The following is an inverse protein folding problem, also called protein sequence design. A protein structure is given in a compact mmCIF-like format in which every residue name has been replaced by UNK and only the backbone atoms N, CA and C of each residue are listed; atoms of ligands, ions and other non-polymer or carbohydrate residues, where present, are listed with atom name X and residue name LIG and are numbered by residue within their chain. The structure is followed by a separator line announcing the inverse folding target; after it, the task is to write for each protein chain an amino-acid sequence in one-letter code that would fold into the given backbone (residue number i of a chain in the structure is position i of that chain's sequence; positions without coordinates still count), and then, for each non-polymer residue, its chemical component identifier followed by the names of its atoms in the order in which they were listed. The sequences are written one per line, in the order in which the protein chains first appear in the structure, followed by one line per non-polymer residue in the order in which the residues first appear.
data_IF_317686379189
#
_entry.id   IF_317686379189
#
_cell.length_a   1.000
_cell.length_b   1.000
_cell.length_c   1.000
_cell.angle_alpha   90.00
_cell.angle_beta   90.00
_cell.angle_gamma   90.00
#
_symmetry.space_group_name_H-M   'P 1'
#
loop_
_entity.id
_entity.type
_entity.pdbx_description
1 polymer ?
#
# COMPACT_ATOMS: atom_id res chain seq x y z
N UNK A 1 15.43 -0.97 4.25
CA UNK A 1 15.03 -2.24 4.36
C UNK A 1 13.92 -2.37 3.42
N UNK A 2 12.68 -1.61 4.01
CA UNK A 2 11.19 -1.86 3.32
C UNK A 2 10.96 -2.01 1.74
N UNK A 3 11.19 -0.85 1.52
CA UNK A 3 11.38 -1.09 -0.28
C UNK A 3 11.99 -2.37 -0.35
N UNK A 4 12.94 -2.95 -0.39
CA UNK A 4 13.46 -4.30 -0.78
C UNK A 4 12.33 -5.59 0.11
N UNK A 5 11.81 -5.22 0.57
CA UNK A 5 11.14 -6.21 1.14
C UNK A 5 10.06 -6.29 0.36
N UNK A 6 9.01 -5.19 0.05
CA UNK A 6 8.15 -5.25 -1.10
C UNK A 6 8.71 -5.63 -2.45
N UNK A 7 9.72 -5.46 -2.71
CA UNK A 7 9.87 -5.54 -4.24
C UNK A 7 9.81 -7.27 -3.92
N UNK A 8 10.64 -7.59 -2.73
CA UNK A 8 10.98 -8.95 -3.19
C UNK A 8 9.26 -9.94 -3.28
N UNK A 9 8.52 -9.23 -2.35
CA UNK A 9 7.22 -9.81 -2.62
C UNK A 9 6.65 -9.65 -3.64
N UNK A 10 6.33 -8.37 -4.68
CA UNK A 10 5.99 -8.02 -5.94
C UNK A 10 6.63 -8.88 -6.76
N UNK A 11 7.82 -9.35 -6.96
CA UNK A 11 8.78 -10.78 -8.02
C UNK A 11 8.26 -11.70 -7.78
N UNK A 12 8.63 -12.17 -6.30
CA UNK A 12 8.09 -13.68 -6.14
C UNK A 12 6.49 -14.39 -6.44
N UNK A 13 5.74 -13.26 -5.92
CA UNK A 13 4.19 -13.38 -5.61
C UNK A 13 3.65 -12.72 -6.59
N UNK A 14 3.66 -12.37 -7.37
CA UNK A 14 3.39 -11.68 -8.06
C UNK A 14 3.28 -11.50 -9.49
N UNK A 15 4.79 -11.60 -10.21
CA UNK A 15 5.79 -11.34 -11.28
C UNK A 15 6.03 -12.76 -11.87
N UNK A 16 6.49 -13.32 -10.71
CA UNK A 16 7.18 -14.57 -10.98
C UNK A 16 6.51 -15.53 -12.17
N UNK A 17 5.04 -15.37 -12.75
CA UNK A 17 4.33 -16.38 -13.55
C UNK A 17 4.11 -15.86 -14.99
N UNK A 18 4.85 -14.57 -14.42
CA UNK A 18 3.97 -13.06 -16.36
C UNK A 18 5.80 -13.31 -17.03
N UNK A 19 4.64 -13.27 -18.20
CA UNK A 19 5.95 -13.17 -19.03
C UNK A 19 6.17 -11.51 -19.39
N UNK A 20 6.82 -11.38 -19.03
CA UNK A 20 7.02 -9.24 -18.99
C UNK A 20 8.48 -9.52 -20.39
N UNK A 21 8.52 -9.21 -21.25
CA UNK A 21 9.06 -8.82 -21.99
C UNK A 21 9.77 -7.32 -22.23
N UNK A 22 8.49 -6.51 -22.21
CA UNK A 22 8.95 -5.10 -22.56
C UNK A 22 8.22 -4.09 -20.66
N UNK A 23 8.94 -2.84 -21.13
CA UNK A 23 8.67 -1.60 -19.61
C UNK A 23 7.14 -1.39 -19.88
N UNK A 24 6.46 -1.41 -20.94
CA UNK A 24 4.76 -1.18 -20.91
C UNK A 24 4.07 -2.26 -20.15
N UNK A 25 4.66 -3.18 -20.65
CA UNK A 25 3.73 -4.41 -20.27
C UNK A 25 4.14 -4.74 -18.63
N UNK A 26 5.36 -4.33 -18.12
CA UNK A 26 5.65 -4.06 -16.77
C UNK A 26 4.06 -3.48 -16.09
N UNK A 27 4.82 -2.24 -16.76
CA UNK A 27 3.64 -0.80 -15.94
C UNK A 27 1.86 -1.35 -16.09
N UNK A 28 1.79 -2.40 -16.63
CA UNK A 28 0.23 -2.79 -17.28
C UNK A 28 0.64 -3.52 -16.45
N UNK A 29 1.42 -4.79 -16.03
CA UNK A 29 1.14 -5.87 -14.90
C UNK A 29 1.14 -5.31 -13.33
N UNK A 30 1.68 -4.17 -13.13
CA UNK A 30 2.14 -3.45 -12.15
C UNK A 30 0.84 -2.86 -11.41
N UNK A 31 0.02 -2.16 -12.85
CA UNK A 31 -1.18 -1.34 -12.37
C UNK A 31 -2.28 -2.53 -12.16
N UNK A 32 -2.20 -3.91 -12.57
CA UNK A 32 -3.21 -4.73 -11.91
C UNK A 32 -3.12 -5.35 -10.86
N UNK A 33 -1.96 -5.38 -10.68
CA UNK A 33 -1.05 -6.06 -9.13
C UNK A 33 -1.72 -5.04 -8.33
N UNK A 34 -1.48 -3.59 -8.32
CA UNK A 34 -2.14 -2.77 -7.06
C UNK A 34 -3.60 -2.86 -7.20
N UNK A 35 -4.27 -2.91 -8.05
CA UNK A 35 -6.13 -3.29 -7.89
C UNK A 35 -5.78 -4.48 -7.43
N UNK A 36 -5.69 -5.34 -7.64
CA UNK A 36 -5.54 -6.15 -6.64
C UNK A 36 -5.08 -6.49 -5.42
N UNK A 37 -4.43 -6.32 -5.52
CA UNK A 37 -4.17 -6.00 -3.51
C UNK A 37 -4.65 -5.18 -3.23
N UNK A 38 -5.64 -4.06 -3.37
CA UNK A 38 -5.86 -3.20 -2.99
C UNK A 38 -7.28 -2.86 -2.83
N UNK A 39 -8.45 -3.66 -3.92
CA UNK A 39 -9.37 -3.27 -4.01
C UNK A 39 -10.36 -4.99 -3.91
N UNK A 40 -9.34 -5.68 -4.49
CA UNK A 40 -9.75 -7.28 -4.73
C UNK A 40 -9.29 -8.43 -3.12
N UNK A 41 -7.84 -8.12 -2.90
CA UNK A 41 -7.51 -9.02 -1.93
C UNK A 41 -8.20 -8.33 -0.43
N UNK A 42 -9.02 -9.31 0.21
CA UNK A 42 -9.10 -9.18 1.55
C UNK A 42 -8.13 -9.72 2.66
N UNK A 43 -7.86 -9.24 3.64
CA UNK A 43 -6.63 -9.48 4.52
C UNK A 43 -6.90 -9.53 6.03
N UNK A 44 -6.61 -10.85 6.66
CA UNK A 44 -7.10 -11.22 7.41
C UNK A 44 -6.72 -10.05 8.33
N UNK A 45 -5.90 -9.47 8.38
CA UNK A 45 -5.50 -8.64 9.59
C UNK A 45 -6.39 -7.53 9.50
N UNK A 46 -7.07 -6.74 8.48
CA UNK A 46 -8.01 -6.04 8.44
C UNK A 46 -9.33 -6.51 8.44
N UNK A 47 -9.57 -7.76 9.74
CA UNK A 47 -10.62 -8.26 9.24
C UNK A 47 -11.01 -8.50 8.61
N UNK A 48 -10.66 -9.00 7.41
CA UNK A 48 -10.88 -9.72 5.87
C UNK A 48 -11.89 -8.40 4.86
N UNK A 49 -10.95 -7.40 5.18
CA UNK A 49 -11.22 -6.18 4.43
C UNK A 49 -10.55 -5.98 3.69
N UNK A 50 -10.75 -5.88 2.38
CA UNK A 50 -9.84 -4.67 1.42
C UNK A 50 -9.02 -3.64 1.95
N UNK A 51 -7.89 -3.36 1.61
CA UNK A 51 -7.02 -1.81 2.19
C UNK A 51 -8.31 -0.99 1.80
N UNK A 52 -8.76 -0.67 0.89
CA UNK A 52 -9.56 0.56 0.41
C UNK A 52 -11.18 0.46 1.19
N UNK A 53 -11.86 -0.73 1.65
CA UNK A 53 -12.74 -0.96 2.69
C UNK A 53 -12.51 -0.65 3.93
N UNK A 54 -11.51 -1.05 4.00
CA UNK A 54 -10.79 -0.62 5.55
C UNK A 54 -10.41 0.72 6.08
N UNK A 55 -10.29 1.57 4.78
CA UNK A 55 -9.96 3.26 4.67
C UNK A 55 -11.16 4.14 4.84
N UNK A 56 -12.27 3.82 3.88
CA UNK A 56 -13.29 4.19 4.16
C UNK A 56 -13.88 3.72 5.19
N UNK A 57 -13.89 2.64 6.04
CA UNK A 57 -14.66 1.95 7.13
C UNK A 57 -14.09 3.11 8.44
N UNK A 58 -12.37 3.05 8.44
CA UNK A 58 -12.06 4.07 9.52
C UNK A 58 -12.51 5.66 9.26
N UNK A 59 -12.38 5.82 7.81
CA UNK A 59 -12.95 7.39 7.40
C UNK A 59 -14.21 7.76 7.92
N UNK A 60 -15.17 6.54 7.90
CA UNK A 60 -16.31 6.81 8.82
C UNK A 60 -16.79 6.80 10.37
N UNK A 61 -15.33 6.62 10.57
CA UNK A 61 -15.65 6.25 12.33
C UNK A 61 -15.66 7.94 13.14
N UNK A 62 -16.00 8.52 14.14
CA UNK A 62 -15.71 9.85 14.47
C UNK A 62 -14.46 9.74 15.15
N UNK A 63 -14.00 10.69 14.87
CA UNK A 63 -12.54 11.00 15.51
C UNK A 63 -12.20 11.33 16.90
N UNK A 64 -13.56 11.28 17.29
CA UNK A 64 -13.31 10.93 19.21
C UNK A 64 -12.77 9.70 19.45
N UNK A 65 -12.62 8.56 18.93
CA UNK A 65 -11.98 7.10 19.44
C UNK A 65 -10.70 7.12 18.76
N UNK A 66 -9.87 7.71 17.85
CA UNK A 66 -8.47 7.77 17.09
C UNK A 66 -7.67 8.48 18.03
N UNK A 67 -6.88 7.10 18.98
CA UNK A 67 -6.23 7.06 19.63
C UNK A 67 -4.69 7.97 19.08
N UNK A 68 -4.67 9.49 19.58
CA UNK A 68 -3.65 10.23 18.57
C UNK A 68 -2.39 9.49 18.45
N UNK A 69 -2.02 8.96 17.77
CA UNK A 69 -0.15 8.06 17.70
C UNK A 69 0.24 9.70 16.80
N UNK A 70 1.50 9.96 17.50
CA UNK A 70 2.18 10.83 16.45
C UNK A 70 3.22 10.42 15.87
N UNK A 71 2.49 10.42 14.45
CA UNK A 71 2.95 10.10 13.24
C UNK A 71 4.47 10.43 13.01
N UNK A 72 5.65 10.25 12.42
CA UNK A 72 6.67 11.20 12.14
C UNK A 72 6.36 11.18 10.68
N UNK A 73 6.43 12.54 10.22
CA UNK A 73 6.13 12.61 8.63
C UNK A 73 8.31 12.88 8.30
N UNK A 74 8.75 11.58 7.58
CA UNK A 74 9.96 11.76 6.84
C UNK A 74 10.22 13.50 6.33
N UNK A 75 8.74 13.57 5.39
CA UNK A 75 9.61 14.62 4.57
C UNK A 75 8.90 16.32 4.74
N UNK A 76 9.41 16.51 5.84
CA UNK A 76 8.91 17.72 6.80
C UNK A 76 10.22 18.12 6.42
N UNK A 77 11.21 18.93 5.54
CA UNK A 77 11.82 19.58 5.11
C UNK A 77 11.80 20.76 6.19
N UNK A 78 12.56 20.31 7.54
CA UNK A 78 12.76 21.22 8.80
C UNK A 78 13.21 22.58 8.32
N UNK A 79 12.29 23.70 8.76
CA UNK A 79 12.45 25.48 9.00
C UNK A 79 12.96 25.42 9.72
N UNK A 80 14.29 25.32 9.36
CA UNK A 80 15.28 26.11 9.73
C UNK A 80 15.23 28.01 10.07
N UNK A 81 14.53 28.26 10.97
CA UNK A 81 14.60 29.68 11.39
C UNK A 81 16.09 30.37 11.46
N UNK A 82 15.96 31.25 11.13
CA UNK A 82 17.22 32.18 11.12
C UNK A 82 18.15 32.54 12.32
#
# INVERSE_FOLDING_TARGET
MEAEQINGVIKNDYLLNKQIKTIEQLNMELRKIQYLINEQKPVASLNYMTPVAFENYISGLERTRQAITKCYDFNKKGVVEA
#
